data_IF_595060393573
#
_entry.id   IF_595060393573
#
_cell.length_a   1.000
_cell.length_b   1.000
_cell.length_c   1.000
_cell.angle_alpha   90.00
_cell.angle_beta   90.00
_cell.angle_gamma   90.00
#
_symmetry.space_group_name_H-M   'P 1'
#
loop_
_entity.id
_entity.type
_entity.pdbx_description
1 polymer ?
#
# COMPACT_ATOMS: atom_id res chain seq x y z
N UNK A 1 3.57 13.97 -65.58
CA UNK A 1 2.13 14.31 -64.75
C UNK A 1 2.87 12.72 -63.62
N UNK A 2 3.69 13.17 -62.49
CA UNK A 2 3.98 12.11 -61.44
C UNK A 2 2.94 11.76 -60.16
N UNK A 3 2.69 11.59 -60.06
CA UNK A 3 1.83 11.14 -58.64
C UNK A 3 2.56 10.57 -57.62
N UNK A 4 2.76 11.30 -57.10
CA UNK A 4 3.56 11.00 -55.35
C UNK A 4 2.32 10.31 -54.84
N UNK A 5 2.37 8.69 -54.63
CA UNK A 5 1.34 8.06 -53.17
C UNK A 5 2.32 8.46 -52.03
N UNK A 6 2.01 9.03 -51.32
CA UNK A 6 2.29 9.52 -49.93
C UNK A 6 1.99 8.12 -49.04
N UNK A 7 2.84 7.56 -48.80
CA UNK A 7 2.55 6.17 -47.98
C UNK A 7 2.72 6.74 -46.34
N UNK A 8 1.16 6.79 -46.09
CA UNK A 8 0.41 6.56 -44.75
C UNK A 8 1.46 5.88 -43.77
N UNK A 9 2.47 5.94 -43.03
CA UNK A 9 3.02 4.74 -42.04
C UNK A 9 1.94 5.03 -40.82
N UNK A 10 1.15 4.21 -40.44
CA UNK A 10 0.62 3.56 -39.83
C UNK A 10 1.10 2.82 -38.54
N UNK A 11 1.60 4.12 -38.16
CA UNK A 11 1.99 4.20 -36.08
C UNK A 11 1.04 2.93 -35.64
N UNK A 12 1.51 1.84 -35.36
CA UNK A 12 1.25 0.97 -34.63
C UNK A 12 1.07 1.46 -33.41
N UNK A 13 -0.31 1.75 -32.87
CA UNK A 13 -0.35 1.80 -31.22
C UNK A 13 0.25 0.58 -30.27
N UNK A 14 1.53 0.56 -29.94
CA UNK A 14 1.72 -0.74 -29.16
C UNK A 14 0.39 -0.53 -27.90
N UNK A 15 -0.05 -1.45 -28.21
CA UNK A 15 -1.32 -1.57 -26.89
C UNK A 15 -0.88 -1.33 -25.26
N UNK A 16 -0.81 0.04 -24.54
CA UNK A 16 -0.57 0.09 -23.42
C UNK A 16 -1.71 -0.83 -22.32
N UNK A 17 -0.89 -1.73 -21.66
CA UNK A 17 -1.72 -2.66 -21.02
C UNK A 17 -2.65 -1.79 -20.02
N UNK A 18 -2.47 -0.49 -19.94
CA UNK A 18 -3.06 0.45 -19.37
C UNK A 18 -3.41 0.20 -17.48
N UNK A 19 -4.17 0.07 -16.65
CA UNK A 19 -3.82 0.24 -15.69
C UNK A 19 -3.79 -1.44 -14.90
N UNK A 20 -4.42 -2.39 -15.51
CA UNK A 20 -4.92 -3.48 -15.32
C UNK A 20 -3.77 -4.11 -14.44
N UNK A 21 -2.09 -4.21 -14.78
CA UNK A 21 -1.26 -4.74 -14.22
C UNK A 21 -1.05 -4.56 -13.05
N UNK A 22 -0.79 -2.95 -12.81
CA UNK A 22 -1.10 -2.40 -11.30
C UNK A 22 -2.32 -2.62 -10.23
N UNK A 23 -3.52 -2.68 -11.13
CA UNK A 23 -4.69 -3.46 -10.34
C UNK A 23 -4.18 -4.88 -10.03
N UNK A 24 -3.62 -5.58 -10.71
CA UNK A 24 -3.55 -7.08 -10.45
C UNK A 24 -2.48 -6.82 -9.01
N UNK A 25 -1.15 -6.03 -9.19
CA UNK A 25 -0.15 -5.71 -8.38
C UNK A 25 -1.28 -5.85 -6.97
N UNK A 26 -1.52 -4.42 -7.18
CA UNK A 26 -2.34 -4.39 -6.07
C UNK A 26 -3.51 -5.52 -5.15
N UNK A 27 -4.06 -5.98 -6.00
CA UNK A 27 -4.74 -7.20 -5.26
C UNK A 27 -3.67 -8.08 -5.09
N UNK A 28 -2.47 -8.47 -5.44
CA UNK A 28 -1.32 -9.40 -5.01
C UNK A 28 -1.19 -8.83 -3.51
N UNK A 29 -0.94 -7.85 -3.47
CA UNK A 29 -0.77 -7.19 -2.42
C UNK A 29 -1.43 -7.39 -1.18
N UNK A 30 -2.58 -7.16 -1.25
CA UNK A 30 -3.94 -6.96 -0.26
C UNK A 30 -3.90 -9.08 -0.31
N UNK A 31 -3.99 -9.37 -1.00
CA UNK A 31 -4.02 -10.91 -0.69
C UNK A 31 -2.67 -11.34 -0.29
N UNK A 32 -1.48 -11.07 -0.02
CA UNK A 32 -0.54 -11.43 0.88
C UNK A 32 -0.75 -10.75 2.34
N UNK A 33 -1.37 -9.67 2.69
CA UNK A 33 -1.70 -8.82 3.53
C UNK A 33 -2.39 -9.36 4.08
N UNK A 34 -3.44 -9.65 3.76
CA UNK A 34 -4.86 -10.65 4.69
C UNK A 34 -4.74 -12.16 4.95
N UNK A 35 -4.02 -12.54 3.89
CA UNK A 35 -2.97 -13.99 4.24
C UNK A 35 -1.97 -14.24 5.82
N UNK A 36 -0.85 -12.93 5.68
CA UNK A 36 -0.27 -12.81 6.76
C UNK A 36 -1.10 -12.86 7.84
N UNK A 37 -2.15 -11.72 7.92
CA UNK A 37 -2.97 -11.21 8.90
C UNK A 37 -3.91 -12.27 9.48
N UNK A 38 -4.65 -13.30 8.33
CA UNK A 38 -5.29 -14.62 8.97
C UNK A 38 -4.41 -15.64 9.69
N UNK A 39 -3.46 -15.86 9.38
CA UNK A 39 -1.83 -16.64 10.03
C UNK A 39 -1.80 -15.84 11.55
N UNK A 40 -1.70 -14.78 11.70
CA UNK A 40 -1.52 -13.83 13.03
C UNK A 40 -2.27 -14.62 13.68
N UNK A 41 -3.50 -14.21 13.44
CA UNK A 41 -5.00 -14.30 14.00
C UNK A 41 -4.92 -15.43 14.73
N UNK A 42 -4.89 -16.47 13.60
CA UNK A 42 -4.63 -18.14 14.14
C UNK A 42 -4.08 -18.32 14.44
N UNK A 43 -2.46 -18.05 14.75
CA UNK A 43 -1.40 -19.02 15.76
C UNK A 43 -1.14 -17.67 17.18
N UNK A 44 -1.57 -16.77 17.02
CA UNK A 44 -1.05 -15.66 18.20
C UNK A 44 -2.75 -15.32 18.80
N UNK A 45 -2.40 -15.60 20.51
CA UNK A 45 -3.48 -14.40 21.06
C UNK A 45 -3.07 -13.12 21.00
N UNK A 46 -3.75 -12.09 20.95
CA UNK A 46 -3.24 -10.63 21.45
C UNK A 46 -2.95 -10.48 22.74
N UNK A 47 -1.15 -9.77 22.12
CA UNK A 47 -0.44 -9.37 22.94
C UNK A 47 1.06 -10.80 22.72
N UNK A 48 0.81 -11.76 22.53
CA UNK A 48 1.64 -12.75 21.62
C UNK A 48 2.82 -11.72 21.18
N UNK A 49 3.89 -12.58 21.68
CA UNK A 49 5.25 -12.49 21.00
C UNK A 49 6.60 -13.44 20.66
N UNK A 50 6.67 -13.86 19.51
CA UNK A 50 8.04 -14.78 19.40
C UNK A 50 8.82 -14.14 19.00
N UNK A 51 9.85 -14.26 19.87
CA UNK A 51 11.44 -13.49 19.46
C UNK A 51 11.81 -14.21 18.26
N UNK A 52 12.26 -13.45 17.28
CA UNK A 52 12.83 -14.15 16.47
C UNK A 52 14.71 -14.11 15.87
N UNK A 53 15.08 -12.47 16.05
CA UNK A 53 15.70 -12.30 16.48
C UNK A 53 16.57 -10.66 17.45
N UNK A 54 17.67 -10.91 17.97
CA UNK A 54 18.09 -9.67 18.71
C UNK A 54 17.52 -8.31 18.45
N UNK A 55 16.93 -8.02 17.41
CA UNK A 55 16.29 -6.90 16.57
C UNK A 55 14.69 -6.95 16.20
N UNK A 56 14.72 -8.53 15.97
CA UNK A 56 13.35 -8.37 15.58
C UNK A 56 11.92 -9.48 16.25
N UNK A 57 11.29 -9.23 16.35
CA UNK A 57 9.99 -10.23 17.25
C UNK A 57 8.58 -10.23 15.87
N UNK A 58 7.91 -11.31 15.98
CA UNK A 58 6.83 -11.46 15.48
C UNK A 58 5.54 -11.31 16.86
N UNK A 59 4.72 -10.52 16.54
CA UNK A 59 3.67 -10.12 17.35
C UNK A 59 2.49 -10.27 17.16
N UNK A 60 1.42 -10.46 17.77
CA UNK A 60 -0.07 -9.98 17.87
C UNK A 60 -0.32 -8.59 18.62
N UNK A 61 -0.74 -7.65 18.11
CA UNK A 61 -0.90 -6.28 18.59
C UNK A 61 -2.24 -5.80 17.42
N UNK A 62 -3.14 -4.83 18.19
CA UNK A 62 -4.09 -4.25 17.33
C UNK A 62 -4.30 -3.00 17.23
N UNK A 63 -4.01 -2.54 16.15
CA UNK A 63 -3.94 -0.89 16.03
C UNK A 63 -5.61 -0.59 15.38
N UNK A 64 -5.87 0.54 16.47
CA UNK A 64 -6.96 1.21 16.04
C UNK A 64 -6.96 2.37 15.26
N UNK A 65 -5.70 2.48 14.89
CA UNK A 65 -5.68 4.15 14.88
C UNK A 65 -5.28 5.14 15.76
N UNK A 66 -5.15 4.85 16.45
CA UNK A 66 -4.09 5.68 18.04
C UNK A 66 -2.76 5.74 17.81
N UNK A 67 -2.44 5.92 16.55
CA UNK A 67 -0.72 6.26 16.41
C UNK A 67 -0.08 7.00 18.20
N UNK A 68 -1.24 7.68 18.31
CA UNK A 68 -1.17 8.52 19.59
C UNK A 68 -2.36 7.90 20.70
N UNK A 69 -1.74 7.88 22.00
CA UNK A 69 -2.44 7.46 23.03
C UNK A 69 -4.07 8.71 23.42
N UNK A 70 -3.81 9.57 23.02
CA UNK A 70 -4.38 10.73 22.49
C UNK A 70 -6.08 10.28 22.41
N UNK A 71 -5.69 9.27 21.02
CA UNK A 71 -7.48 8.86 20.49
C UNK A 71 -7.81 7.61 21.09
N UNK A 72 -6.92 6.89 21.89
CA UNK A 72 -6.98 5.71 22.08
C UNK A 72 -8.76 5.29 22.84
N UNK A 73 -9.36 6.32 23.68
CA UNK A 73 -10.23 6.42 24.93
C UNK A 73 -11.52 6.12 24.30
N UNK A 74 -12.15 6.41 22.66
CA UNK A 74 -13.40 7.15 21.98
C UNK A 74 -13.91 6.20 21.18
N UNK A 75 -15.07 6.00 21.78
CA UNK A 75 -16.31 5.23 21.02
C UNK A 75 -16.69 4.52 19.71
N UNK A 76 -14.99 4.08 19.30
CA UNK A 76 -14.90 3.60 17.91
C UNK A 76 -15.08 4.27 16.67
N UNK A 77 -15.90 5.85 16.88
CA UNK A 77 -15.37 7.08 15.67
C UNK A 77 -14.08 6.76 14.54
N UNK A 78 -12.77 6.46 15.10
CA UNK A 78 -11.84 5.97 14.78
C UNK A 78 -11.90 4.93 13.27
N UNK A 79 -12.54 3.57 13.71
CA UNK A 79 -12.47 2.49 12.70
C UNK A 79 -13.17 3.59 11.46
N UNK A 80 -14.37 4.50 11.49
CA UNK A 80 -14.90 4.98 10.47
C UNK A 80 -14.46 5.90 9.28
N UNK A 81 -13.68 6.97 10.67
CA UNK A 81 -12.66 7.65 9.75
C UNK A 81 -11.68 7.34 9.01
N UNK A 82 -10.57 6.38 9.69
CA UNK A 82 -9.95 5.91 9.05
C UNK A 82 -10.00 5.04 7.78
N UNK A 83 -10.99 4.01 8.03
CA UNK A 83 -11.97 3.64 6.61
C UNK A 83 -12.52 4.82 5.98
N UNK A 84 -12.41 6.26 5.95
CA UNK A 84 -13.52 6.81 4.71
C UNK A 84 -12.08 7.38 4.45
N UNK A 85 -10.99 7.53 5.09
CA UNK A 85 -9.48 8.02 4.43
C UNK A 85 -9.15 7.05 3.57
N UNK A 86 -9.01 5.57 3.69
CA UNK A 86 -8.25 4.44 3.13
C UNK A 86 -9.46 4.56 2.10
N UNK A 87 -10.56 4.66 1.94
CA UNK A 87 -11.74 4.37 0.51
C UNK A 87 -11.12 5.78 -0.54
N UNK A 88 -11.58 6.87 0.36
CA UNK A 88 -11.03 7.77 -0.29
C UNK A 88 -9.45 8.32 -1.18
N UNK A 89 -8.72 7.47 -0.25
CA UNK A 89 -6.97 7.28 -1.06
C UNK A 89 -7.27 6.55 -2.15
N UNK A 90 -8.10 5.05 -1.80
CA UNK A 90 -8.12 4.16 -2.93
C UNK A 90 -8.94 4.65 -4.20
N UNK A 91 -10.15 5.65 -4.17
CA UNK A 91 -10.00 6.37 -5.40
C UNK A 91 -9.69 7.28 -5.61
N UNK A 92 -8.76 7.92 -4.91
CA UNK A 92 -7.60 8.95 -5.51
C UNK A 92 -6.69 8.15 -6.18
N UNK A 93 -6.41 7.28 -6.09
CA UNK A 93 -5.39 6.47 -6.44
C UNK A 93 -5.55 6.13 -7.99
N UNK A 94 -6.64 5.42 -7.81
CA UNK A 94 -7.07 4.78 -9.24
C UNK A 94 -7.08 5.43 -10.27
N UNK A 95 -8.09 6.93 -9.63
CA UNK A 95 -8.22 8.16 -11.04
C UNK A 95 -6.52 8.10 -10.86
N UNK A 96 -5.40 8.41 -10.27
CA UNK A 96 -4.59 8.49 -10.83
C UNK A 96 -3.54 7.67 -11.55
N UNK A 97 -3.84 6.75 -11.54
CA UNK A 97 -3.47 5.68 -12.23
C UNK A 97 -3.74 5.21 -13.44
N UNK A 98 -5.12 5.60 -13.88
CA UNK A 98 -5.99 5.98 -15.03
C UNK A 98 -5.43 7.34 -16.01
N UNK A 99 -4.98 8.32 -15.17
CA UNK A 99 -4.11 9.64 -15.81
C UNK A 99 -2.87 9.40 -15.86
N UNK A 100 -2.20 8.04 -15.46
CA UNK A 100 -0.44 7.85 -15.84
C UNK A 100 -0.31 7.02 -15.70
N UNK A 101 -1.03 6.13 -16.99
CA UNK A 101 -0.83 4.48 -16.94
C UNK A 101 0.65 4.49 -17.71
N UNK A 102 1.17 5.31 -18.41
CA UNK A 102 3.00 5.39 -19.10
C UNK A 102 3.76 5.52 -18.32
N UNK A 103 3.38 5.55 -16.98
CA UNK A 103 4.51 5.92 -15.73
C UNK A 103 5.06 5.25 -15.25
N UNK A 104 6.12 4.26 -15.52
CA UNK A 104 6.29 2.77 -14.91
C UNK A 104 6.39 2.62 -13.27
N UNK A 105 7.45 3.45 -13.08
CA UNK A 105 7.76 4.24 -11.51
C UNK A 105 6.36 4.35 -10.52
N UNK A 106 5.61 6.02 -11.12
CA UNK A 106 4.75 5.90 -10.81
C UNK A 106 3.43 5.04 -10.31
N UNK A 107 3.32 4.44 -11.54
CA UNK A 107 2.33 3.04 -11.27
C UNK A 107 2.33 2.37 -10.16
N UNK A 108 3.95 2.28 -10.59
CA UNK A 108 4.15 1.04 -9.62
C UNK A 108 3.87 1.83 -8.04
N UNK A 109 4.63 2.82 -7.74
CA UNK A 109 4.04 3.09 -6.42
C UNK A 109 3.04 3.35 -6.17
N UNK A 110 2.20 3.53 -7.13
CA UNK A 110 0.54 3.53 -6.38
C UNK A 110 0.04 2.49 -6.40
N UNK A 111 -0.03 1.78 -6.85
CA UNK A 111 0.16 0.05 -6.99
C UNK A 111 -0.09 -0.51 -5.42
N UNK A 112 1.70 -0.13 -5.17
CA UNK A 112 1.95 -0.19 -3.85
C UNK A 112 0.76 0.21 -2.16
N UNK A 113 0.69 1.51 -2.84
CA UNK A 113 0.11 2.63 -2.13
C UNK A 113 -1.25 1.39 -2.04
N UNK A 114 -2.01 1.66 -3.47
CA UNK A 114 -3.41 1.33 -3.23
C UNK A 114 -3.42 -0.03 -2.38
N UNK A 115 -2.79 -1.10 -2.74
CA UNK A 115 -2.82 -2.61 -2.05
C UNK A 115 -2.62 -2.27 -0.54
N UNK A 116 -1.56 -1.47 -0.04
CA UNK A 116 -1.68 -1.45 1.27
C UNK A 116 -2.85 -0.86 2.11
N UNK A 117 -3.33 0.26 1.46
CA UNK A 117 -4.58 0.98 2.01
C UNK A 117 -5.40 0.28 1.87
N UNK A 118 -6.47 -0.54 0.76
CA UNK A 118 -7.19 -1.22 0.70
C UNK A 118 -7.40 -2.43 1.95
N UNK A 119 -5.69 -3.07 2.31
CA UNK A 119 -5.64 -4.42 3.51
C UNK A 119 -5.83 -4.06 4.08
N UNK A 120 -5.67 -2.31 4.75
CA UNK A 120 -5.45 -2.01 5.95
C UNK A 120 -7.36 -1.72 6.04
N UNK A 121 -8.07 -0.97 5.07
CA UNK A 121 -9.25 -0.95 4.90
C UNK A 121 -10.15 -2.18 5.29
N UNK A 122 -9.54 -3.43 4.70
CA UNK A 122 -10.46 -4.63 5.04
C UNK A 122 -10.28 -4.57 6.42
N UNK A 123 -9.49 -4.97 7.19
CA UNK A 123 -9.06 -4.97 8.62
C UNK A 123 -10.07 -4.22 9.19
N UNK A 124 -10.10 -2.93 9.37
CA UNK A 124 -11.09 -2.23 9.42
C UNK A 124 -12.53 -2.30 9.94
N UNK A 125 -12.72 -2.85 8.20
CA UNK A 125 -14.15 -3.43 7.96
C UNK A 125 -14.57 -4.46 8.46
N UNK A 126 -13.74 -5.66 8.73
CA UNK A 126 -14.34 -6.73 9.22
C UNK A 126 -13.92 -6.84 10.83
N UNK A 127 -13.21 -6.45 11.28
CA UNK A 127 -12.54 -6.34 13.01
C UNK A 127 -12.69 -5.13 13.70
N UNK A 128 -12.54 -3.92 12.65
CA UNK A 128 -12.70 -3.06 13.66
C UNK A 128 -11.10 -2.17 14.19
N UNK A 129 -10.05 -2.85 13.80
CA UNK A 129 -8.83 -2.19 14.18
C UNK A 129 -8.10 -3.06 12.73
N UNK A 130 -6.41 -2.78 12.87
CA UNK A 130 -5.93 -3.39 11.97
C UNK A 130 -4.77 -4.38 12.62
N UNK A 131 -4.56 -5.89 12.20
CA UNK A 131 -3.57 -6.72 12.72
C UNK A 131 -1.95 -5.99 12.38
N UNK A 132 -1.38 -5.81 13.60
CA UNK A 132 -0.09 -5.06 13.43
C UNK A 132 1.19 -6.70 13.83
N UNK A 133 1.69 -6.99 12.80
CA UNK A 133 2.58 -8.48 13.98
C UNK A 133 4.01 -8.20 13.32
N UNK A 134 4.78 -7.07 12.48
CA UNK A 134 6.25 -7.31 12.48
C UNK A 134 6.19 -6.17 13.67
N UNK A 135 7.45 -6.61 14.78
CA UNK A 135 8.04 -5.42 15.87
C UNK A 135 9.16 -5.70 15.02
N UNK A 136 10.08 -4.65 15.53
CA UNK A 136 11.47 -4.34 15.41
C UNK A 136 11.85 -3.51 16.85
N UNK A 137 13.40 -3.65 17.34
CA UNK A 137 13.54 -3.67 18.73
C UNK A 137 15.18 -3.16 18.43
N UNK A 138 15.37 -2.09 19.38
CA UNK A 138 16.79 -1.91 19.71
C UNK A 138 16.73 -2.09 21.16
N UNK A 139 17.96 -2.65 21.67
CA UNK A 139 17.24 -2.96 23.20
C UNK A 139 16.21 -2.86 23.91
N UNK A 140 15.97 -1.51 24.79
CA UNK A 140 14.60 -1.37 25.14
C UNK A 140 13.48 -0.60 24.61
N UNK A 141 14.49 0.24 23.74
CA UNK A 141 13.82 0.85 22.23
C UNK A 141 12.66 -0.06 21.44
N UNK A 142 11.42 0.26 21.45
CA UNK A 142 10.72 -0.54 20.08
C UNK A 142 9.58 0.49 19.53
N UNK A 143 10.03 0.21 17.74
CA UNK A 143 9.14 1.02 16.62
C UNK A 143 8.28 0.12 16.68
N UNK A 144 6.98 0.84 16.81
CA UNK A 144 5.23 0.68 16.36
C UNK A 144 5.46 -0.88 15.56
N UNK A 145 4.70 -1.51 16.10
CA UNK A 145 4.67 -2.96 15.12
C UNK A 145 3.59 -2.44 14.16
N UNK A 146 4.23 -3.27 13.03
CA UNK A 146 3.13 -2.80 11.41
C UNK A 146 2.98 -3.58 10.29
N UNK A 147 2.50 -3.81 9.55
CA UNK A 147 2.41 -5.22 8.71
C UNK A 147 2.44 -5.00 7.48
N UNK A 148 2.07 -5.96 6.50
CA UNK A 148 2.64 -6.18 4.80
C UNK A 148 2.06 -5.04 4.11
N UNK A 149 0.49 -4.56 4.98
CA UNK A 149 0.06 -3.28 3.78
C UNK A 149 1.16 -2.34 4.10
N UNK A 150 1.38 -1.76 5.74
CA UNK A 150 2.36 -0.64 5.82
C UNK A 150 3.03 -0.43 5.23
N UNK A 151 4.43 -1.99 5.21
CA UNK A 151 5.06 -2.03 4.35
C UNK A 151 5.43 -1.42 2.92
N UNK A 152 3.94 -1.78 2.63
CA UNK A 152 3.68 -1.43 0.90
C UNK A 152 3.52 -0.12 0.39
N UNK A 153 2.58 0.39 1.56
CA UNK A 153 2.00 1.75 1.40
C UNK A 153 4.19 2.70 1.60
N UNK A 154 4.61 2.22 3.11
CA UNK A 154 6.03 2.80 2.59
C UNK A 154 6.76 2.35 1.55
N UNK A 155 7.17 1.37 1.04
CA UNK A 155 7.27 1.41 -0.39
C UNK A 155 7.33 1.99 -1.47
N UNK A 156 5.47 2.23 -1.52
CA UNK A 156 5.40 3.17 -2.36
C UNK A 156 5.56 4.80 -2.56
N UNK A 157 5.49 4.94 -0.99
CA UNK A 157 5.59 6.62 -0.84
C UNK A 157 7.68 6.57 -0.85
N UNK A 158 8.47 5.66 -0.64
CA UNK A 158 9.80 5.61 -1.14
C UNK A 158 9.75 5.71 -2.35
N UNK A 159 9.25 5.04 -3.46
CA UNK A 159 8.97 4.98 -4.68
C UNK A 159 8.30 5.74 -5.81
N UNK A 160 7.47 7.26 -5.01
CA UNK A 160 6.74 8.11 -5.73
C UNK A 160 8.14 9.41 -4.78
N UNK A 161 8.86 9.43 -4.16
CA UNK A 161 9.98 10.18 -3.88
C UNK A 161 11.49 10.17 -4.97
N UNK A 162 11.33 9.09 -5.07
CA UNK A 162 12.16 8.60 -5.84
C UNK A 162 12.21 9.17 -7.42
N UNK A 163 10.81 9.23 -7.96
CA UNK A 163 10.15 9.10 -9.16
C UNK A 163 10.22 10.95 -9.16
N UNK A 164 9.58 11.35 -8.22
CA UNK A 164 10.06 12.97 -8.28
C UNK A 164 10.96 13.70 -8.59
N UNK A 165 11.99 12.88 -7.72
CA UNK A 165 13.55 13.49 -8.05
C UNK A 165 13.92 13.15 -8.82
N UNK A 166 13.78 12.08 -9.53
CA UNK A 166 14.18 11.98 -11.59
C UNK A 166 13.42 12.31 -12.15
N UNK A 167 12.45 12.89 -11.98
CA UNK A 167 11.28 13.74 -13.26
C UNK A 167 12.11 15.42 -13.24
N UNK A 168 12.46 15.76 -11.83
CA UNK A 168 12.72 16.92 -11.67
C UNK A 168 14.31 17.25 -11.83
N UNK A 169 15.00 16.44 -11.88
CA UNK A 169 16.46 16.10 -12.37
C UNK A 169 16.94 15.84 -13.92
N UNK A 170 15.40 15.72 -14.37
CA UNK A 170 15.71 15.69 -15.73
C UNK A 170 15.07 16.84 -16.76
N UNK A 171 14.45 17.79 -15.82
CA UNK A 171 14.18 19.10 -16.34
C UNK A 171 12.79 18.73 -16.82
N UNK A 172 12.03 18.19 -16.54
CA UNK A 172 10.34 17.81 -16.46
C UNK A 172 9.50 17.70 -15.55
#
# INVERSE_FOLDING_TARGET
MATTRSASASRSRGGSLGIWPWLGLALIIVIIDQFTKTLILGYYKLGDATYVTSFFNVVRAHNTGAAFSFLADHSGWQRWFFTAIGVAAAIFIVWMLRSHAGQKLFSFAMACILGGAIGNVVDRMMHGYVVDFLSFHAGNWYFPAFNAADSAITLGAICLIVDEIRRVRRGK
#
